data_IF_595769589834
#
_entry.id   IF_595769589834
#
_cell.length_a   1.000
_cell.length_b   1.000
_cell.length_c   1.000
_cell.angle_alpha   90.00
_cell.angle_beta   90.00
_cell.angle_gamma   90.00
#
_symmetry.space_group_name_H-M   'P 1'
#
loop_
_entity.id
_entity.type
_entity.pdbx_description
1 polymer ?
#
# COMPACT_ATOMS: atom_id res chain seq x y z
N UNK A 1 -11.42 19.54 4.96
CA UNK A 1 -10.38 18.79 4.32
C UNK A 1 -10.80 17.60 3.92
N UNK A 2 -12.15 16.89 4.10
CA UNK A 2 -12.87 15.91 3.42
C UNK A 2 -12.93 15.84 1.82
N UNK A 3 -13.33 17.52 1.73
CA UNK A 3 -13.75 17.81 0.04
C UNK A 3 -12.77 18.07 -0.69
N UNK A 4 -11.24 18.40 0.13
CA UNK A 4 -10.62 18.28 -0.44
C UNK A 4 -9.71 17.15 -0.99
N UNK A 5 -9.64 16.25 -0.39
CA UNK A 5 -9.56 14.20 -0.67
C UNK A 5 -10.57 13.99 -1.79
N UNK A 6 -11.44 14.53 -1.75
CA UNK A 6 -12.70 13.65 -2.57
C UNK A 6 -12.47 14.51 -3.86
N UNK A 7 -11.70 15.42 -4.66
CA UNK A 7 -11.30 15.50 -6.27
C UNK A 7 -9.84 15.16 -6.39
N UNK A 8 -9.30 14.09 -5.90
CA UNK A 8 -8.05 13.97 -6.00
C UNK A 8 -7.72 12.83 -7.30
N UNK A 9 -7.38 12.85 -8.25
CA UNK A 9 -7.53 11.83 -9.51
C UNK A 9 -6.75 10.46 -9.03
N UNK A 10 -5.40 10.69 -8.04
CA UNK A 10 -4.81 9.29 -7.51
C UNK A 10 -5.77 8.72 -6.49
N UNK A 11 -5.79 7.50 -6.63
CA UNK A 11 -5.80 6.29 -6.12
C UNK A 11 -4.99 5.71 -4.93
N UNK A 12 -5.84 4.87 -3.83
CA UNK A 12 -4.53 4.14 -3.07
C UNK A 12 -3.97 5.17 -2.07
N UNK A 13 -2.82 4.81 -1.92
CA UNK A 13 -1.94 5.45 -0.86
C UNK A 13 -1.08 6.83 -1.55
N UNK A 14 -0.92 7.02 -3.00
CA UNK A 14 -0.70 8.18 -3.57
C UNK A 14 -1.78 8.74 -3.70
N UNK A 15 -2.91 9.34 -2.93
CA UNK A 15 -3.73 10.00 -2.67
C UNK A 15 -3.41 11.27 -1.72
N UNK A 16 -2.82 10.35 -0.98
CA UNK A 16 -1.54 11.29 0.32
C UNK A 16 -0.37 11.80 -0.65
N UNK A 17 0.01 12.01 -1.72
CA UNK A 17 1.42 12.10 -2.65
C UNK A 17 2.39 13.32 -1.80
N UNK A 18 1.19 13.97 -1.54
CA UNK A 18 2.08 15.85 -0.61
C UNK A 18 2.47 15.57 0.52
N UNK A 19 2.65 14.25 1.32
CA UNK A 19 2.79 13.65 2.48
C UNK A 19 4.20 12.13 2.13
N UNK A 20 4.25 12.07 0.75
CA UNK A 20 5.39 10.98 0.64
C UNK A 20 5.92 11.84 -0.18
N UNK A 21 7.25 10.86 0.18
CA UNK A 21 8.80 11.89 0.12
C UNK A 21 9.27 11.37 -1.76
N UNK A 22 8.60 11.42 -2.17
CA UNK A 22 8.28 10.25 -3.91
C UNK A 22 8.34 11.66 -4.99
N UNK A 23 9.34 11.67 -5.83
CA UNK A 23 8.54 12.70 -6.95
C UNK A 23 7.72 11.89 -8.17
N UNK A 24 7.28 12.69 -8.57
CA UNK A 24 5.79 12.22 -9.50
C UNK A 24 6.02 11.39 -10.64
N UNK A 25 7.09 11.56 -11.12
CA UNK A 25 7.56 10.79 -12.22
C UNK A 25 8.90 9.40 -12.16
N UNK A 26 8.89 9.26 -10.35
CA UNK A 26 9.42 7.50 -9.59
C UNK A 26 8.26 6.83 -9.01
N UNK A 27 6.73 7.53 -9.15
CA UNK A 27 5.91 6.41 -8.53
C UNK A 27 5.90 5.24 -9.17
N UNK A 28 5.37 4.14 -8.79
CA UNK A 28 5.10 2.74 -9.03
C UNK A 28 3.68 2.66 -8.37
N UNK A 29 3.06 2.80 -8.93
CA UNK A 29 1.12 1.98 -8.53
C UNK A 29 0.75 1.36 -8.89
N UNK A 30 0.43 0.36 -8.21
CA UNK A 30 0.25 -1.07 -8.57
C UNK A 30 -1.69 -1.36 -7.87
N UNK A 31 -2.04 0.05 -7.14
CA UNK A 31 -3.44 -0.19 -6.70
C UNK A 31 -2.94 0.02 -5.17
N UNK A 32 -2.09 -0.05 -4.19
CA UNK A 32 -2.30 0.00 -2.89
C UNK A 32 -2.70 0.88 -2.49
N UNK A 33 -3.53 0.62 -1.26
CA UNK A 33 -3.94 1.60 -0.45
C UNK A 33 -5.84 1.75 -0.96
N UNK A 34 -6.30 2.44 -0.29
CA UNK A 34 -7.86 2.89 -0.78
C UNK A 34 -8.68 1.54 -0.44
N UNK A 35 -8.44 0.24 0.35
CA UNK A 35 -9.19 -0.82 0.70
C UNK A 35 -10.58 -0.28 1.75
N UNK A 36 -11.20 -1.56 1.37
CA UNK A 36 -12.27 -1.50 2.44
C UNK A 36 -12.69 -1.19 3.74
N UNK A 37 -13.37 -0.51 4.58
CA UNK A 37 -13.66 -0.20 5.82
C UNK A 37 -14.83 -0.75 6.25
N UNK A 38 -14.84 -1.68 6.40
CA UNK A 38 -16.14 -2.91 6.41
C UNK A 38 -16.65 -2.82 7.54
N UNK A 39 -18.37 -2.08 7.80
CA UNK A 39 -19.48 -1.98 9.24
C UNK A 39 -19.33 -3.67 9.23
N UNK A 40 -19.05 -4.15 10.47
CA UNK A 40 -18.90 -5.27 11.00
C UNK A 40 -20.21 -5.48 11.95
N UNK A 41 -21.38 -5.34 11.52
CA UNK A 41 -22.53 -4.79 12.05
C UNK A 41 -23.17 -6.05 13.03
N UNK A 42 -22.90 -7.41 12.84
CA UNK A 42 -23.29 -9.00 13.30
C UNK A 42 -22.38 -9.19 14.78
N UNK A 43 -21.24 -8.88 14.34
CA UNK A 43 -19.98 -9.21 14.71
C UNK A 43 -20.04 -8.39 16.13
N UNK A 44 -20.01 -6.92 15.47
CA UNK A 44 -20.39 -6.13 16.94
C UNK A 44 -21.62 -6.23 17.68
N UNK A 45 -22.74 -6.70 17.63
CA UNK A 45 -23.90 -6.84 18.16
C UNK A 45 -23.35 -7.92 19.06
N UNK A 46 -22.58 -9.01 18.49
CA UNK A 46 -22.25 -10.27 19.17
C UNK A 46 -21.24 -9.60 20.62
N UNK A 47 -20.50 -9.15 20.25
CA UNK A 47 -19.45 -8.16 21.42
C UNK A 47 -19.99 -7.08 22.02
N UNK A 48 -21.07 -6.62 21.81
CA UNK A 48 -21.63 -5.59 22.92
C UNK A 48 -21.13 -4.39 22.10
N UNK A 49 -20.18 -4.59 20.89
CA UNK A 49 -20.02 -3.08 20.31
C UNK A 49 -20.96 -2.48 18.90
N UNK A 50 -21.59 -1.11 19.23
CA UNK A 50 -21.95 -0.41 17.93
C UNK A 50 -21.26 -0.39 16.74
N UNK A 51 -20.03 0.27 16.73
CA UNK A 51 -19.42 0.87 15.88
C UNK A 51 -17.76 -0.56 15.90
N UNK A 52 -18.39 -1.20 15.25
CA UNK A 52 -16.88 -2.34 15.09
C UNK A 52 -17.03 -2.18 13.33
N UNK A 53 -15.88 -1.75 12.75
CA UNK A 53 -15.63 -1.29 11.36
C UNK A 53 -13.93 -2.06 11.59
N UNK A 54 -14.09 -3.39 10.20
CA UNK A 54 -12.68 -3.96 9.93
C UNK A 54 -12.33 -3.25 8.78
N UNK A 55 -11.01 -2.79 8.77
CA UNK A 55 -10.09 -2.22 7.87
C UNK A 55 -9.52 -3.28 7.00
N UNK A 56 -10.06 -3.94 5.62
CA UNK A 56 -9.81 -4.70 5.20
C UNK A 56 -8.98 -4.63 3.93
N UNK A 57 -7.24 -4.79 4.57
CA UNK A 57 -5.91 -4.24 4.06
C UNK A 57 -6.00 -5.50 3.19
N UNK A 58 -6.02 -7.04 2.99
CA UNK A 58 -6.51 -8.20 2.16
C UNK A 58 -6.62 -7.70 0.75
N UNK A 59 -7.18 -6.88 0.79
CA UNK A 59 -7.71 -6.52 -0.95
C UNK A 59 -6.65 -5.63 -1.10
N UNK A 60 -5.27 -4.91 -0.75
CA UNK A 60 -4.73 -4.43 -1.76
C UNK A 60 -4.08 -5.87 -2.83
N UNK A 61 -2.96 -5.26 -3.40
CA UNK A 61 -2.45 -6.19 -4.68
C UNK A 61 -2.38 -7.60 -4.36
N UNK A 62 -1.20 -7.41 -3.02
CA UNK A 62 -0.14 -8.89 -2.67
C UNK A 62 -1.10 -9.27 -1.79
N UNK A 63 -2.33 -8.82 -1.79
CA UNK A 63 -3.60 -9.37 -0.37
C UNK A 63 -2.71 -8.91 1.03
N UNK A 64 -1.97 -7.88 1.26
CA UNK A 64 -1.59 -7.58 2.56
C UNK A 64 -1.33 -5.72 2.78
N UNK A 65 -1.46 -5.24 3.94
CA UNK A 65 -1.07 -4.27 4.15
C UNK A 65 0.19 -3.49 4.04
N UNK A 66 1.09 -4.45 3.91
CA UNK A 66 2.51 -4.57 3.30
C UNK A 66 2.44 -3.82 1.67
N UNK A 67 1.74 -3.41 0.68
CA UNK A 67 1.76 -2.66 -0.11
C UNK A 67 2.44 -1.29 -0.16
N UNK A 68 0.94 -1.16 1.17
CA UNK A 68 1.31 0.50 1.25
C UNK A 68 3.03 0.89 1.48
N UNK A 69 3.62 0.09 2.69
CA UNK A 69 5.14 0.52 2.50
C UNK A 69 5.98 0.63 1.28
N UNK A 70 5.59 -0.83 0.85
CA UNK A 70 6.55 -0.80 -0.69
C UNK A 70 6.36 -0.21 -1.92
N UNK A 71 4.91 0.05 -1.90
CA UNK A 71 5.16 1.55 -2.92
C UNK A 71 6.02 2.45 -3.26
N UNK A 72 5.40 3.07 -1.67
CA UNK A 72 6.89 3.76 -1.27
C UNK A 72 7.89 3.44 -1.15
N UNK A 73 8.53 2.81 -1.03
CA UNK A 73 9.96 2.13 -0.91
C UNK A 73 10.83 1.68 -2.33
N UNK A 74 9.93 1.33 -3.04
CA UNK A 74 10.05 0.91 -4.04
C UNK A 74 10.15 1.99 -4.99
N UNK A 75 9.20 3.03 -4.84
CA UNK A 75 8.83 4.03 -5.80
C UNK A 75 10.56 4.88 -5.56
N UNK A 76 10.53 5.05 -4.04
CA UNK A 76 11.65 5.59 -4.00
C UNK A 76 13.37 5.12 -4.22
N UNK A 77 13.10 4.24 -4.35
CA UNK A 77 14.30 2.65 -4.51
C UNK A 77 14.68 3.77 -6.14
N UNK A 78 13.60 3.38 -6.56
CA UNK A 78 13.85 3.95 -8.24
C UNK A 78 14.23 5.73 -8.84
N UNK A 79 13.72 6.15 -7.87
CA UNK A 79 14.30 7.84 -7.65
C UNK A 79 15.66 7.81 -7.65
N UNK A 80 16.10 7.16 -6.54
CA UNK A 80 17.94 7.23 -5.95
C UNK A 80 18.71 6.00 -6.72
N UNK A 81 17.67 5.60 -8.08
CA UNK A 81 18.48 4.76 -9.25
C UNK A 81 19.14 3.82 -8.59
N UNK A 82 18.41 3.33 -7.70
CA UNK A 82 19.33 1.81 -7.02
C UNK A 82 19.05 0.81 -7.86
N UNK A 83 20.15 0.19 -7.99
CA UNK A 83 20.25 -1.28 -8.48
C UNK A 83 19.54 -2.31 -8.21
N UNK A 84 18.60 -2.36 -6.89
CA UNK A 84 17.96 -3.54 -6.36
C UNK A 84 17.05 -3.21 -5.22
N UNK A 85 16.48 -3.41 -4.79
CA UNK A 85 15.70 -4.03 -3.94
C UNK A 85 15.77 -5.02 -2.84
N UNK A 86 15.52 -5.09 -1.89
CA UNK A 86 15.27 -6.53 -0.92
C UNK A 86 14.81 -6.26 0.40
N UNK A 87 14.63 -7.45 0.97
CA UNK A 87 14.44 -7.48 2.36
C UNK A 87 14.34 -9.27 2.77
N UNK A 88 14.76 -9.24 4.69
CA UNK A 88 14.76 -10.34 5.18
C UNK A 88 13.45 -10.68 5.99
N UNK A 89 12.82 -11.62 4.93
CA UNK A 89 11.01 -11.91 5.14
C UNK A 89 10.67 -13.26 4.47
N UNK A 90 10.05 -13.80 5.01
CA UNK A 90 9.73 -15.05 4.65
C UNK A 90 8.23 -15.23 4.53
N UNK A 91 7.62 -13.89 4.39
CA UNK A 91 5.55 -13.64 4.68
C UNK A 91 5.70 -12.07 3.47
N UNK A 92 4.44 -11.91 3.83
CA UNK A 92 3.70 -11.15 3.59
C UNK A 92 4.51 -9.69 2.74
N UNK A 93 5.48 -8.92 3.35
CA UNK A 93 6.59 -8.24 2.75
C UNK A 93 7.26 -8.45 1.61
N UNK A 94 7.78 -9.99 1.85
CA UNK A 94 8.78 -10.30 0.51
C UNK A 94 7.98 -10.03 -0.59
N UNK A 95 6.71 -10.85 -0.27
CA UNK A 95 5.19 -11.02 -1.38
C UNK A 95 4.93 -9.25 -2.22
N UNK A 96 5.04 -8.34 -1.17
CA UNK A 96 4.44 -6.89 -1.61
C UNK A 96 6.01 -6.56 -2.50
N UNK A 97 6.84 -6.28 -1.68
CA UNK A 97 8.27 -5.70 -2.30
C UNK A 97 8.63 -6.44 -3.34
N UNK A 98 8.59 -7.79 -3.76
CA UNK A 98 8.69 -8.38 -4.94
C UNK A 98 7.54 -7.88 -6.12
N UNK A 99 6.56 -8.10 -5.68
CA UNK A 99 5.14 -7.37 -6.49
C UNK A 99 5.69 -5.92 -6.94
N UNK A 100 6.23 -4.72 -6.00
CA UNK A 100 6.11 -3.61 -6.54
C UNK A 100 7.46 -3.63 -7.61
N UNK A 101 8.62 -4.30 -6.81
CA UNK A 101 9.84 -4.52 -8.10
C UNK A 101 9.80 -4.79 -9.31
N UNK A 102 9.07 -5.77 -9.26
CA UNK A 102 8.48 -6.36 -10.62
C UNK A 102 8.02 -5.49 -11.74
N UNK A 103 7.02 -4.77 -10.98
CA UNK A 103 6.30 -3.68 -11.42
C UNK A 103 7.07 -2.26 -11.51
N UNK A 104 8.21 -1.93 -10.63
CA UNK A 104 9.21 -1.02 -11.26
C UNK A 104 10.81 -1.41 -12.09
N UNK A 105 10.46 -2.51 -12.43
CA UNK A 105 11.54 -3.25 -13.05
C UNK A 105 13.15 -3.10 -12.53
N UNK A 106 12.84 -3.25 -11.24
CA UNK A 106 14.01 -3.77 -10.44
C UNK A 106 14.04 -4.84 -10.09
N UNK A 107 15.32 -5.47 -9.73
CA UNK A 107 15.77 -6.51 -9.43
C UNK A 107 15.29 -6.61 -7.70
N UNK A 108 14.77 -7.59 -7.26
CA UNK A 108 14.23 -7.75 -5.94
C UNK A 108 14.86 -8.76 -5.02
N UNK A 109 15.52 -9.17 -3.98
CA UNK A 109 16.24 -10.06 -3.18
C UNK A 109 15.75 -10.54 -2.10
N UNK A 110 15.18 -11.39 -1.74
CA UNK A 110 14.43 -11.62 -0.74
C UNK A 110 15.36 -12.95 0.09
N UNK A 111 15.78 -12.80 1.70
CA UNK A 111 16.95 -13.20 2.23
C UNK A 111 16.23 -13.92 3.09
#
# INVERSE_FOLDING_TARGET
MKEVLSRRFRRGVWRYKELLPVSDEFIVDIGAGGTPLVHARELGRRIGLRNLYIKNDTQNPSFSFKDRPASVAVSKAREFNLPLVGCASTGNLASATSAHAAAANVPCVVL
#
